data_IF_841692879498
#
_entry.id   IF_841692879498
#
_cell.length_a   1.000
_cell.length_b   1.000
_cell.length_c   1.000
_cell.angle_alpha   90.00
_cell.angle_beta   90.00
_cell.angle_gamma   90.00
#
_symmetry.space_group_name_H-M   'P 1'
#
loop_
_entity.id
_entity.type
_entity.pdbx_description
1 polymer ?
#
# COMPACT_ATOMS: atom_id res chain seq x y z
N UNK A 1 0.38 -14.79 22.66
CA UNK A 1 1.09 -14.34 21.02
C UNK A 1 0.02 -14.58 20.19
N UNK A 2 -0.57 -13.94 19.49
CA UNK A 2 -1.97 -14.48 18.38
C UNK A 2 -1.25 -14.68 17.12
N UNK A 3 -1.03 -16.45 17.23
CA UNK A 3 -0.22 -16.44 15.58
C UNK A 3 -1.75 -15.98 15.11
N UNK A 4 -1.50 -15.06 13.81
CA UNK A 4 -2.66 -14.74 13.02
C UNK A 4 -2.83 -16.19 11.82
N UNK A 5 -3.70 -16.60 11.97
CA UNK A 5 -4.02 -18.20 10.67
C UNK A 5 -4.17 -17.44 9.74
N UNK A 6 -3.28 -17.97 8.64
CA UNK A 6 -3.08 -17.56 7.35
C UNK A 6 -4.42 -17.96 6.94
N UNK A 7 -5.31 -17.86 6.79
CA UNK A 7 -6.85 -17.91 6.24
C UNK A 7 -6.46 -18.12 4.53
N UNK A 8 -6.62 -19.13 4.23
CA UNK A 8 -6.49 -19.66 2.45
C UNK A 8 -8.33 -19.37 2.04
N UNK A 9 -8.40 -18.10 2.03
CA UNK A 9 -9.61 -17.91 1.00
C UNK A 9 -9.13 -16.65 0.29
N UNK A 10 -10.27 -15.82 -0.75
CA UNK A 10 -10.22 -14.08 -0.88
C UNK A 10 -10.13 -13.58 0.08
N UNK A 11 -9.45 -12.27 -0.22
CA UNK A 11 -9.11 -11.24 0.46
C UNK A 11 -9.12 -9.78 0.19
N UNK A 12 -10.46 -8.99 0.52
CA UNK A 12 -10.57 -7.79 0.24
C UNK A 12 -9.66 -6.64 0.63
N UNK A 13 -8.88 -6.37 -0.61
CA UNK A 13 -7.44 -5.47 0.52
C UNK A 13 -7.71 -4.38 0.32
N UNK A 14 -9.24 -3.59 -0.63
CA UNK A 14 -9.53 -2.09 -0.01
C UNK A 14 -10.03 -1.72 1.23
N UNK A 15 -10.61 -3.47 1.69
CA UNK A 15 -10.94 -3.31 3.19
C UNK A 15 -9.82 -3.46 4.16
N UNK A 16 -9.06 -3.78 4.02
CA UNK A 16 -7.90 -4.08 4.81
C UNK A 16 -6.86 -2.78 5.51
N UNK A 17 -6.89 -1.68 4.11
CA UNK A 17 -6.56 -0.25 4.92
C UNK A 17 -7.75 0.49 5.09
N UNK A 18 -7.79 1.32 6.33
CA UNK A 18 -8.42 2.17 6.29
C UNK A 18 -7.80 4.19 6.28
N UNK A 19 -8.47 4.90 5.65
CA UNK A 19 -8.27 6.27 5.79
C UNK A 19 -8.29 6.87 7.21
N UNK A 20 -7.27 7.63 7.15
CA UNK A 20 -7.08 8.48 8.79
C UNK A 20 -7.40 10.02 8.47
N UNK A 21 -8.03 11.07 9.28
CA UNK A 21 -7.59 12.42 9.11
C UNK A 21 -6.24 12.94 8.77
N UNK A 22 -5.70 13.91 7.50
CA UNK A 22 -4.77 14.57 7.39
C UNK A 22 -3.78 13.30 7.82
N UNK A 23 -3.52 12.28 7.08
CA UNK A 23 -2.72 10.88 7.52
C UNK A 23 -2.60 10.46 5.99
N UNK A 24 -1.10 9.39 5.72
CA UNK A 24 -0.98 8.07 5.25
C UNK A 24 -1.02 7.27 6.19
N UNK A 25 -1.82 6.38 5.85
CA UNK A 25 -1.70 5.08 6.09
C UNK A 25 -1.28 3.97 5.69
N UNK A 26 0.00 3.10 6.11
CA UNK A 26 0.51 2.30 5.25
C UNK A 26 -0.10 1.32 5.97
N UNK A 27 0.19 -0.30 5.04
CA UNK A 27 -0.14 -1.73 5.59
C UNK A 27 0.92 -2.69 4.63
N UNK A 28 2.22 -3.43 5.59
CA UNK A 28 2.55 -4.38 4.58
C UNK A 28 1.85 -5.50 4.67
N UNK A 29 1.41 -5.82 3.15
CA UNK A 29 1.27 -7.57 3.25
C UNK A 29 1.69 -8.44 2.91
N UNK A 30 2.69 -8.02 1.97
CA UNK A 30 3.99 -9.25 1.80
C UNK A 30 5.03 -8.50 2.08
N UNK A 31 6.53 -9.05 2.74
CA UNK A 31 7.57 -9.20 2.75
C UNK A 31 8.25 -10.29 2.72
N UNK A 32 9.24 -10.49 1.90
CA UNK A 32 10.44 -11.21 1.04
C UNK A 32 11.84 -10.68 0.87
N UNK A 33 12.10 -11.77 0.29
CA UNK A 33 13.75 -11.16 -0.08
C UNK A 33 13.22 -10.23 -1.81
N UNK A 34 12.44 -11.28 -2.13
CA UNK A 34 12.03 -10.80 -3.86
C UNK A 34 11.53 -9.57 -3.82
N UNK A 35 11.08 -9.17 -2.76
CA UNK A 35 10.16 -7.63 -2.68
C UNK A 35 8.97 -7.40 -1.65
N UNK A 36 8.42 -6.24 -1.81
CA UNK A 36 7.70 -6.36 -0.81
C UNK A 36 5.77 -5.84 -1.63
N UNK A 37 4.78 -6.17 -1.05
CA UNK A 37 3.45 -5.60 -1.45
C UNK A 37 2.98 -4.68 0.05
N UNK A 38 2.99 -3.35 -0.40
CA UNK A 38 2.37 -2.62 0.82
C UNK A 38 1.04 -1.81 0.17
N UNK A 39 0.50 -1.53 0.77
CA UNK A 39 -1.55 -1.25 0.83
C UNK A 39 -0.98 0.16 1.18
N UNK A 40 -1.85 1.15 0.82
CA UNK A 40 -1.41 2.62 1.01
C UNK A 40 -3.28 3.14 1.03
N UNK A 41 -3.55 3.92 2.12
CA UNK A 41 -4.63 5.16 1.93
C UNK A 41 -4.01 6.30 2.19
N UNK A 42 -4.36 6.88 1.10
CA UNK A 42 -3.91 8.45 1.36
C UNK A 42 -4.93 9.63 1.50
N UNK A 43 -5.63 10.54 2.92
CA UNK A 43 -6.47 11.41 2.57
C UNK A 43 -6.23 12.59 1.92
N UNK A 44 -6.97 13.40 1.50
CA UNK A 44 -7.14 14.14 0.16
C UNK A 44 -5.49 15.10 0.70
N UNK A 45 -4.88 15.35 -0.73
CA UNK A 45 -3.74 16.36 -0.24
C UNK A 45 -2.89 16.08 0.30
N UNK A 46 -2.52 14.48 0.74
CA UNK A 46 -1.23 13.94 1.35
C UNK A 46 -0.36 12.79 0.19
N UNK A 47 0.71 13.22 0.40
CA UNK A 47 1.94 12.20 -0.84
C UNK A 47 2.64 11.61 -0.61
N UNK A 48 3.15 10.67 -0.90
CA UNK A 48 5.05 10.19 -0.34
C UNK A 48 5.83 11.01 -0.94
N UNK A 49 6.62 11.34 -0.02
CA UNK A 49 7.98 11.91 -0.84
C UNK A 49 8.41 10.83 -1.87
N UNK A 50 8.97 11.47 -2.93
CA UNK A 50 10.19 10.96 -3.89
C UNK A 50 11.27 9.65 -3.44
N UNK A 51 11.29 8.53 -3.89
CA UNK A 51 11.95 7.61 -3.27
C UNK A 51 12.05 6.34 -4.59
N UNK A 52 13.42 6.08 -4.71
CA UNK A 52 13.79 4.87 -5.51
C UNK A 52 13.64 3.62 -4.91
N UNK A 53 13.32 2.84 -5.93
CA UNK A 53 13.29 1.23 -5.16
C UNK A 53 14.28 0.41 -6.29
N UNK A 54 14.67 -0.51 -5.40
CA UNK A 54 15.83 -1.25 -6.10
C UNK A 54 15.54 -1.82 -7.28
N UNK A 55 14.12 -2.47 -7.45
CA UNK A 55 13.02 -3.46 -8.62
C UNK A 55 12.02 -2.24 -8.98
N UNK A 56 11.36 -2.91 -10.12
CA UNK A 56 10.43 -2.99 -11.28
C UNK A 56 8.95 -2.45 -9.65
N UNK A 57 8.57 -1.43 -9.64
CA UNK A 57 7.67 -0.98 -8.92
C UNK A 57 5.56 -1.11 -9.86
N UNK A 58 5.32 -1.71 -9.39
CA UNK A 58 3.66 -1.96 -9.76
C UNK A 58 2.97 -1.08 -8.67
N UNK A 59 2.08 -0.08 -9.48
CA UNK A 59 1.01 0.31 -8.54
C UNK A 59 -0.52 0.08 -8.67
N UNK A 60 -1.41 -0.12 -8.43
CA UNK A 60 -2.56 -0.54 -8.38
C UNK A 60 -4.00 0.31 -7.72
N UNK A 61 -4.62 1.14 -8.26
CA UNK A 61 -5.26 2.02 -7.72
C UNK A 61 -6.24 0.92 -7.25
N UNK A 62 -7.24 0.66 -6.39
CA UNK A 62 -8.30 -0.31 -5.51
C UNK A 62 -9.21 1.06 -5.64
N UNK A 63 -9.02 1.76 -5.04
CA UNK A 63 -10.00 3.08 -4.87
C UNK A 63 -9.66 4.62 -5.13
N UNK A 64 -10.35 5.23 -5.74
CA UNK A 64 -10.31 6.76 -5.85
C UNK A 64 -9.78 6.88 -7.28
N UNK A 65 -8.19 8.25 -6.79
CA UNK A 65 -7.92 8.46 -7.90
C UNK A 65 -6.66 9.17 -7.81
N UNK A 66 -5.26 8.50 -8.02
CA UNK A 66 -4.13 9.59 -7.90
C UNK A 66 -3.58 10.05 -8.92
N UNK A 67 -2.70 10.78 -8.89
CA UNK A 67 -1.41 11.70 -9.70
C UNK A 67 0.06 10.75 -9.16
N UNK A 68 0.34 10.41 -10.24
CA UNK A 68 1.72 9.41 -9.97
C UNK A 68 2.56 10.23 -10.91
N UNK A 69 4.24 10.61 -10.41
CA UNK A 69 5.57 11.25 -11.11
C UNK A 69 6.00 10.41 -10.74
N UNK A 70 6.65 10.10 -12.14
CA UNK A 70 8.20 8.94 -12.75
C UNK A 70 9.20 9.98 -12.98
N UNK A 71 10.18 9.77 -12.29
CA UNK A 71 11.90 10.57 -12.86
C UNK A 71 11.20 11.65 -12.80
N UNK A 72 10.70 12.63 -12.24
CA UNK A 72 10.21 14.13 -11.83
C UNK A 72 11.20 15.06 -12.44
#
# INVERSE_FOLDING_TARGET
MVNQESGHGPHDLGRSVTYQADAVVSRTVLKSEAGSVTLFAFDKGQELSEHTAPYDALVHVLEGTVEIAISG
#
